data_IF_619185494440
#
_entry.id   IF_619185494440
#
_cell.length_a   1.000
_cell.length_b   1.000
_cell.length_c   1.000
_cell.angle_alpha   90.00
_cell.angle_beta   90.00
_cell.angle_gamma   90.00
#
_symmetry.space_group_name_H-M   'P 1'
#
loop_
_entity.id
_entity.type
_entity.pdbx_description
1 polymer ?
#
# COMPACT_ATOMS: atom_id res chain seq x y z
N UNK A 1 12.35 39.60 -25.64
CA UNK A 1 11.49 39.79 -24.08
C UNK A 1 11.50 38.56 -23.80
N UNK A 2 12.51 37.78 -22.52
CA UNK A 2 12.01 36.77 -22.00
C UNK A 2 11.02 37.00 -20.95
N UNK A 3 10.27 36.26 -21.01
CA UNK A 3 8.96 36.26 -19.59
C UNK A 3 9.50 35.46 -18.71
N UNK A 4 10.23 35.19 -17.82
CA UNK A 4 10.52 34.02 -16.52
C UNK A 4 9.01 34.63 -15.92
N UNK A 5 8.35 33.13 -15.79
CA UNK A 5 7.67 32.80 -15.02
C UNK A 5 7.89 32.21 -13.61
N UNK A 6 8.27 32.86 -12.60
CA UNK A 6 9.18 32.52 -11.75
C UNK A 6 7.84 31.30 -10.86
N UNK A 7 6.55 31.50 -10.39
CA UNK A 7 6.29 30.69 -10.20
C UNK A 7 4.59 30.66 -10.60
N UNK A 8 4.10 29.48 -10.72
CA UNK A 8 2.70 28.87 -11.07
C UNK A 8 2.79 28.60 -9.72
N UNK A 9 1.25 29.25 -9.25
CA UNK A 9 0.46 28.98 -8.20
C UNK A 9 -0.99 28.25 -8.83
N UNK A 10 -1.42 27.24 -8.48
CA UNK A 10 -2.95 26.08 -8.85
C UNK A 10 -3.71 26.34 -7.13
N UNK A 11 -4.69 27.03 -6.97
CA UNK A 11 -5.17 27.65 -5.92
C UNK A 11 -6.10 26.45 -4.83
N UNK A 12 -6.83 25.88 -6.49
CA UNK A 12 -7.86 24.51 -6.42
C UNK A 12 -7.19 23.45 -5.65
N UNK A 13 -5.74 23.04 -6.18
CA UNK A 13 -5.03 21.58 -5.78
C UNK A 13 -3.76 22.42 -4.24
N UNK A 14 -3.72 23.66 -3.74
CA UNK A 14 -2.76 23.58 -3.25
C UNK A 14 -1.12 24.13 -3.02
N UNK A 15 -1.50 24.15 -4.55
CA UNK A 15 0.23 23.68 -5.36
C UNK A 15 0.86 25.29 -5.61
N UNK A 16 2.00 25.53 -5.40
CA UNK A 16 2.86 26.56 -5.75
C UNK A 16 4.08 25.55 -6.49
N UNK A 17 4.05 26.00 -7.37
CA UNK A 17 5.42 25.59 -8.37
C UNK A 17 6.32 26.66 -8.60
N UNK A 18 7.32 26.79 -8.03
CA UNK A 18 8.33 27.67 -8.56
C UNK A 18 9.27 27.30 -9.40
N UNK A 19 9.54 28.02 -10.44
CA UNK A 19 9.96 27.28 -12.01
C UNK A 19 11.53 28.65 -12.01
N UNK A 20 12.56 27.82 -10.87
CA UNK A 20 13.38 28.41 -11.32
C UNK A 20 14.70 27.72 -11.68
N UNK A 21 15.68 28.36 -12.40
CA UNK A 21 16.45 27.74 -13.51
C UNK A 21 17.33 26.57 -13.27
N UNK A 22 17.30 25.76 -11.96
CA UNK A 22 17.23 24.39 -11.32
C UNK A 22 16.00 24.26 -10.79
N UNK A 23 14.95 23.22 -11.73
CA UNK A 23 13.93 22.75 -11.16
C UNK A 23 13.91 22.18 -10.30
N UNK A 24 14.06 23.16 -8.93
CA UNK A 24 13.77 22.42 -7.44
C UNK A 24 12.53 21.80 -7.30
N UNK A 25 11.70 20.83 -7.33
CA UNK A 25 10.83 20.69 -7.33
C UNK A 25 10.64 20.46 -5.32
N UNK A 26 10.69 21.98 -4.98
CA UNK A 26 10.37 21.83 -3.56
C UNK A 26 8.87 21.33 -3.23
N UNK A 27 8.97 19.58 -2.76
CA UNK A 27 7.69 19.41 -1.90
C UNK A 27 7.34 20.06 -0.69
N UNK A 28 6.86 21.04 -0.46
CA UNK A 28 6.18 22.12 0.72
C UNK A 28 5.32 20.64 1.57
N UNK A 29 5.75 19.43 1.30
CA UNK A 29 5.11 18.07 2.24
C UNK A 29 5.90 17.38 2.81
N UNK A 30 5.87 16.96 3.82
CA UNK A 30 6.48 15.98 4.58
C UNK A 30 7.68 15.56 3.41
N UNK A 31 8.84 15.57 3.79
CA UNK A 31 9.81 15.24 3.03
C UNK A 31 10.01 13.34 3.22
N UNK A 32 9.64 12.55 2.39
CA UNK A 32 9.36 10.98 2.81
C UNK A 32 10.89 10.40 3.72
N UNK A 33 11.98 11.15 3.44
CA UNK A 33 12.56 11.66 4.55
C UNK A 33 12.55 11.06 5.79
N UNK A 34 11.68 11.76 5.97
CA UNK A 34 11.29 11.69 7.77
C UNK A 34 10.51 10.74 8.25
N UNK A 35 9.83 10.29 7.46
CA UNK A 35 9.13 8.57 7.42
C UNK A 35 9.54 7.63 8.51
N UNK A 36 9.38 7.14 10.08
CA UNK A 36 10.15 6.15 10.22
C UNK A 36 8.41 4.99 9.94
N UNK A 37 8.97 3.78 10.58
CA UNK A 37 7.83 2.77 9.71
C UNK A 37 6.61 3.20 10.78
N UNK A 38 6.76 3.74 11.99
CA UNK A 38 5.30 3.83 12.73
C UNK A 38 4.44 4.89 12.15
N UNK A 39 5.24 6.19 11.50
CA UNK A 39 4.28 6.88 10.81
C UNK A 39 4.05 6.27 9.28
N UNK A 40 4.95 5.87 8.77
CA UNK A 40 4.20 5.42 7.35
C UNK A 40 2.97 4.23 7.79
N UNK A 41 3.12 3.28 8.41
CA UNK A 41 1.63 2.71 8.89
C UNK A 41 0.90 3.43 9.45
N UNK A 42 0.69 4.78 10.01
CA UNK A 42 -0.04 5.41 10.31
C UNK A 42 -0.82 6.04 9.76
N UNK A 43 -0.06 7.11 8.58
CA UNK A 43 -0.50 8.23 7.83
C UNK A 43 -0.67 7.28 6.63
N UNK A 44 -0.41 6.24 6.00
CA UNK A 44 0.01 5.83 4.80
C UNK A 44 -1.20 4.37 4.99
N UNK A 45 -0.58 3.65 5.18
CA UNK A 45 -1.17 2.16 5.45
C UNK A 45 -2.51 1.82 6.46
N UNK A 46 -2.42 2.87 7.17
CA UNK A 46 -3.97 3.29 8.13
C UNK A 46 -5.30 3.70 7.59
N UNK A 47 -4.85 5.02 6.20
CA UNK A 47 -5.76 5.38 5.94
C UNK A 47 -6.38 4.60 4.88
N UNK A 48 -4.96 3.84 3.97
CA UNK A 48 -5.67 3.03 2.70
C UNK A 48 -6.66 2.00 3.39
N UNK A 49 -6.08 1.04 4.44
CA UNK A 49 -7.01 0.19 5.12
C UNK A 49 -8.61 0.84 5.50
N UNK A 50 -8.47 1.79 5.87
CA UNK A 50 -10.26 2.39 6.32
C UNK A 50 -10.67 2.92 5.11
N UNK A 51 -10.35 3.30 3.79
CA UNK A 51 -10.65 3.59 2.86
C UNK A 51 -11.04 2.39 1.81
N UNK A 52 -10.45 0.90 2.08
CA UNK A 52 -10.67 -0.31 1.58
C UNK A 52 -12.09 -0.74 2.29
N UNK A 53 -11.76 -0.72 3.76
CA UNK A 53 -13.32 -1.16 4.63
C UNK A 53 -14.37 -0.50 4.44
N UNK A 54 -14.13 0.86 3.58
CA UNK A 54 -15.70 1.60 3.44
C UNK A 54 -15.70 1.12 2.18
N UNK A 55 -15.68 0.49 1.09
CA UNK A 55 -15.31 0.60 -0.54
C UNK A 55 -14.62 -0.40 -0.73
N UNK A 56 -15.15 -1.81 -0.08
CA UNK A 56 -14.82 -3.35 -0.28
C UNK A 56 -14.56 -3.90 -1.68
N UNK A 57 -15.46 -3.73 -2.44
CA UNK A 57 -14.92 -4.14 -3.78
C UNK A 57 -14.11 -3.28 -4.46
N UNK A 58 -13.69 -1.67 -3.94
CA UNK A 58 -12.89 -1.07 -4.73
C UNK A 58 -11.24 -1.59 -4.98
N UNK A 59 -11.10 -2.38 -6.07
CA UNK A 59 -10.17 -2.81 -6.61
C UNK A 59 -8.57 -1.73 -6.44
N UNK A 60 -9.19 -0.83 -6.51
CA UNK A 60 -7.92 0.18 -6.43
C UNK A 60 -7.70 0.35 -5.54
N UNK A 61 -8.27 0.53 -4.31
CA UNK A 61 -8.18 0.55 -2.95
C UNK A 61 -7.87 -0.65 -2.31
N UNK A 62 -8.33 -1.81 -2.72
CA UNK A 62 -7.73 -3.30 -2.07
C UNK A 62 -6.03 -3.21 -2.86
N UNK A 63 -5.67 -2.64 -4.39
CA UNK A 63 -4.28 -3.10 -4.47
C UNK A 63 -3.39 -1.87 -4.09
N UNK A 64 -3.99 -0.89 -3.66
CA UNK A 64 -2.93 0.10 -2.62
C UNK A 64 -3.08 -0.32 -1.39
N UNK A 65 -3.69 -0.40 -0.87
CA UNK A 65 -3.23 -1.19 0.27
C UNK A 65 -2.37 -2.82 0.77
N UNK A 66 -2.75 -3.75 -0.23
CA UNK A 66 -1.77 -4.80 -0.53
C UNK A 66 -0.32 -4.39 -1.14
N UNK A 67 -0.22 -3.84 -1.29
CA UNK A 67 1.59 -3.03 -1.87
C UNK A 67 1.81 -2.05 -1.16
N UNK A 68 0.63 -1.22 -0.15
CA UNK A 68 1.49 -0.11 1.12
C UNK A 68 1.92 -1.67 1.98
N UNK A 69 0.87 -2.17 2.42
CA UNK A 69 1.30 -3.61 3.37
C UNK A 69 2.68 -4.32 2.92
N UNK A 70 2.61 -4.42 1.73
CA UNK A 70 3.53 -5.52 1.45
C UNK A 70 5.26 -4.81 1.18
N UNK A 71 5.08 -3.54 1.44
CA UNK A 71 6.27 -2.78 1.38
C UNK A 71 6.46 -2.15 3.25
N UNK A 72 5.36 -2.62 3.88
CA UNK A 72 6.08 -2.06 5.92
C UNK A 72 6.83 -2.66 5.95
N UNK A 73 6.99 -3.95 5.67
CA UNK A 73 8.34 -4.90 6.06
C UNK A 73 9.81 -4.03 5.67
N UNK A 74 9.44 -3.52 4.64
CA UNK A 74 10.89 -3.16 4.00
C UNK A 74 11.20 -2.08 4.33
N UNK A 75 10.42 -1.06 5.40
CA UNK A 75 10.84 -0.30 5.88
C UNK A 75 10.75 -0.47 7.64
N UNK A 76 10.48 -1.81 7.76
CA UNK A 76 10.57 -1.95 9.16
C UNK A 76 12.06 -2.35 9.54
N UNK A 77 12.39 -3.06 8.04
CA UNK A 77 13.74 -3.63 8.26
C UNK A 77 14.62 -3.12 6.94
N UNK A 78 15.14 -1.98 6.92
CA UNK A 78 15.40 -1.09 5.59
C UNK A 78 16.84 -1.79 4.83
N UNK A 79 17.44 -2.17 6.43
CA UNK A 79 19.35 -2.80 5.54
C UNK A 79 19.32 -4.22 5.58
N UNK A 80 18.41 -5.10 6.21
CA UNK A 80 18.85 -5.85 6.63
C UNK A 80 17.50 -6.99 5.90
N UNK A 81 18.45 -7.75 4.27
CA UNK A 81 17.71 -8.35 3.52
C UNK A 81 17.29 -9.76 4.52
N UNK A 82 18.25 -10.80 5.23
CA UNK A 82 17.51 -11.81 5.79
C UNK A 82 16.89 -11.80 7.07
N UNK A 83 16.82 -10.45 7.64
CA UNK A 83 16.18 -10.39 9.13
C UNK A 83 14.47 -9.88 8.59
N UNK A 84 14.55 -9.29 7.02
CA UNK A 84 13.56 -8.67 6.42
C UNK A 84 12.64 -10.00 5.73
N UNK A 85 13.38 -10.97 5.16
CA UNK A 85 12.74 -12.15 4.82
C UNK A 85 12.29 -12.88 5.86
N UNK A 86 13.27 -13.04 6.77
CA UNK A 86 12.64 -14.12 8.10
C UNK A 86 11.24 -12.97 9.02
N UNK A 87 11.40 -11.50 8.97
CA UNK A 87 10.27 -11.46 8.96
C UNK A 87 8.80 -11.94 8.23
N UNK A 88 9.22 -11.13 6.83
CA UNK A 88 7.99 -11.53 6.25
C UNK A 88 7.61 -13.34 5.97
N UNK A 89 8.55 -14.07 6.29
CA UNK A 89 7.78 -15.21 6.38
C UNK A 89 6.89 -15.65 7.33
N UNK A 90 6.74 -14.72 8.08
CA UNK A 90 6.21 -14.57 9.76
C UNK A 90 4.67 -13.94 9.62
N UNK A 91 4.60 -13.14 8.54
CA UNK A 91 3.23 -12.20 8.30
C UNK A 91 2.69 -12.98 7.56
N UNK A 92 1.05 -13.10 8.22
CA UNK A 92 0.16 -14.27 7.70
C UNK A 92 0.14 -13.58 6.23
N UNK A 93 -0.25 -14.05 5.31
CA UNK A 93 -0.52 -14.18 4.25
C UNK A 93 0.23 -13.10 3.33
N UNK A 94 1.90 -13.39 3.41
CA UNK A 94 2.86 -12.74 3.13
C UNK A 94 2.93 -12.72 1.27
N UNK A 95 2.22 -14.10 1.15
CA UNK A 95 2.53 -14.17 -0.43
C UNK A 95 1.77 -14.40 -1.52
N UNK A 96 0.29 -13.85 -0.29
CA UNK A 96 -0.74 -13.04 -1.29
C UNK A 96 -0.19 -11.82 -1.15
N UNK A 97 -0.13 -11.03 -0.53
CA UNK A 97 0.22 -9.19 -0.93
C UNK A 97 1.24 -9.55 -1.60
N UNK A 98 2.77 -10.38 -1.88
CA UNK A 98 3.47 -10.38 -2.70
C UNK A 98 3.27 -10.65 -4.26
N UNK A 99 2.07 -11.49 -4.48
CA UNK A 99 1.80 -11.83 -5.57
C UNK A 99 0.56 -10.42 -6.07
N UNK A 100 0.06 -9.92 -5.19
CA UNK A 100 -0.90 -8.79 -5.62
C UNK A 100 0.39 -7.52 -6.47
N UNK A 101 0.87 -7.50 -5.35
CA UNK A 101 1.90 -6.25 -5.61
C UNK A 101 3.12 -6.85 -7.09
N UNK A 102 3.52 -7.58 -6.95
CA UNK A 102 4.00 -8.46 -8.10
C UNK A 102 3.65 -8.35 -9.21
N UNK A 103 1.97 -8.59 -8.81
CA UNK A 103 1.21 -8.58 -10.40
C UNK A 103 0.77 -7.05 -10.92
N UNK A 104 0.57 -6.44 -10.16
CA UNK A 104 0.44 -5.53 -10.42
C UNK A 104 1.35 -4.07 -11.81
N UNK A 105 2.85 -4.91 -10.84
CA UNK A 105 3.72 -4.41 -11.13
C UNK A 105 4.61 -4.92 -12.48
N UNK A 106 3.91 -6.53 -12.99
CA UNK A 106 4.38 -7.24 -13.86
C UNK A 106 3.24 -8.07 -14.22
N UNK A 107 2.27 -7.05 -15.65
CA UNK A 107 1.09 -7.91 -15.90
C UNK A 107 1.39 -9.14 -16.34
N UNK A 108 2.46 -9.70 -16.96
CA UNK A 108 2.36 -11.54 -17.82
C UNK A 108 3.16 -12.17 -16.66
N UNK A 109 3.20 -12.42 -15.53
CA UNK A 109 4.05 -13.10 -14.76
C UNK A 109 2.59 -13.99 -14.46
N UNK A 110 2.85 -15.79 -14.53
CA UNK A 110 1.80 -16.22 -13.64
C UNK A 110 1.32 -16.15 -12.84
N UNK A 111 0.51 -15.81 -11.88
CA UNK A 111 0.16 -15.84 -10.80
C UNK A 111 0.07 -17.18 -10.26
N UNK A 112 0.21 -17.09 -9.01
CA UNK A 112 0.09 -18.79 -8.12
C UNK A 112 -1.22 -17.88 -7.34
N UNK A 113 -2.09 -16.96 -7.02
CA UNK A 113 -3.10 -16.52 -6.24
C UNK A 113 -4.13 -16.07 -7.52
N UNK A 114 -5.28 -16.33 -7.76
CA UNK A 114 -6.05 -15.39 -8.55
C UNK A 114 -6.94 -14.45 -7.54
N UNK A 115 -7.41 -13.37 -8.36
CA UNK A 115 -8.20 -12.51 -7.82
C UNK A 115 -9.08 -12.22 -7.95
N UNK A 116 -10.16 -12.14 -7.76
CA UNK A 116 -11.77 -11.76 -8.53
C UNK A 116 -13.30 -11.28 -7.37
N UNK A 117 -14.41 -11.25 -7.90
CA UNK A 117 -15.26 -11.39 -7.04
C UNK A 117 -15.87 -12.42 -7.01
N UNK A 118 -16.66 -12.31 -6.05
CA UNK A 118 -17.88 -13.84 -5.62
C UNK A 118 -18.85 -13.10 -5.44
N UNK A 119 -19.87 -13.42 -6.20
CA UNK A 119 -21.23 -13.05 -5.87
C UNK A 119 -21.99 -14.46 -5.11
N UNK A 120 -22.15 -14.23 -3.78
CA UNK A 120 -22.52 -14.91 -2.95
C UNK A 120 -24.75 -14.82 -2.97
N UNK A 121 -25.35 -13.48 -3.13
CA UNK A 121 -26.46 -12.82 -3.53
C UNK A 121 -26.21 -11.54 -4.02
N UNK A 122 -27.57 -10.95 -4.50
CA UNK A 122 -27.27 -9.58 -4.75
C UNK A 122 -26.81 -8.42 -3.59
N UNK A 123 -26.62 -8.89 -2.23
CA UNK A 123 -26.31 -8.13 -1.35
C UNK A 123 -24.88 -8.53 -0.61
N UNK A 124 -24.13 -9.49 -1.45
CA UNK A 124 -22.95 -9.94 -0.58
C UNK A 124 -21.64 -10.56 -1.74
N UNK A 125 -21.56 -9.47 -2.54
CA UNK A 125 -20.13 -9.51 -3.26
C UNK A 125 -19.04 -9.07 -2.86
N UNK A 126 -17.99 -10.05 -3.04
CA UNK A 126 -16.80 -9.85 -2.25
C UNK A 126 -15.58 -9.41 -3.04
N UNK A 127 -14.59 -9.14 -3.07
CA UNK A 127 -13.52 -9.33 -3.48
C UNK A 127 -12.83 -10.89 -2.64
N UNK A 128 -12.19 -11.39 -3.53
CA UNK A 128 -11.51 -12.86 -2.89
C UNK A 128 -10.32 -13.49 -3.44
N UNK A 129 -9.81 -13.86 -2.95
CA UNK A 129 -8.61 -14.50 -3.44
C UNK A 129 -8.39 -16.17 -3.62
N UNK A 130 -7.72 -16.37 -4.66
CA UNK A 130 -8.29 -17.58 -5.07
C UNK A 130 -6.65 -18.81 -4.96
N UNK A 131 -6.33 -19.59 -3.86
CA UNK A 131 -4.84 -20.11 -4.16
C UNK A 131 -4.87 -21.45 -4.58
N UNK A 132 -6.04 -21.97 -5.22
CA UNK A 132 -6.07 -22.68 -6.09
C UNK A 132 -6.73 -24.40 -5.39
N UNK A 133 -6.78 -23.90 -3.93
CA UNK A 133 -7.32 -25.23 -2.78
C UNK A 133 -8.49 -24.66 -2.15
N UNK A 134 -8.67 -23.50 -2.15
CA UNK A 134 -9.77 -22.51 -0.58
C UNK A 134 -9.61 -20.90 -1.49
N UNK A 135 -10.83 -20.00 -1.43
CA UNK A 135 -11.65 -18.89 -1.41
C UNK A 135 -11.23 -18.46 -0.02
N UNK A 136 -10.36 -17.62 -0.64
CA UNK A 136 -10.53 -15.82 0.96
C UNK A 136 -10.93 -15.18 0.76
N UNK A 137 -11.85 -14.55 1.68
CA UNK A 137 -12.33 -12.95 1.41
C UNK A 137 -10.90 -12.22 1.59
N UNK A 138 -10.72 -11.10 0.85
CA UNK A 138 -9.27 -10.41 0.63
C UNK A 138 -9.38 -9.33 2.03
N UNK A 139 -11.01 -9.10 2.86
CA UNK A 139 -10.94 -8.00 3.57
C UNK A 139 -10.22 -8.96 5.11
N UNK A 140 -10.60 -9.96 5.11
CA UNK A 140 -10.17 -11.14 6.74
C UNK A 140 -8.54 -10.85 6.45
N UNK A 141 -8.22 -11.83 5.13
CA UNK A 141 -6.74 -11.65 4.62
C UNK A 141 -5.99 -10.25 5.51
N UNK A 142 -6.49 -8.89 4.72
CA UNK A 142 -6.01 -7.87 5.20
C UNK A 142 -6.21 -7.69 6.54
N UNK A 143 -7.24 -8.19 7.47
CA UNK A 143 -7.37 -7.45 8.89
C UNK A 143 -6.77 -8.61 9.94
N UNK A 144 -5.99 -10.15 9.15
CA UNK A 144 -4.96 -10.16 10.21
C UNK A 144 -3.98 -9.75 10.06
N UNK A 145 -3.61 -9.60 8.43
CA UNK A 145 -2.30 -9.14 8.64
C UNK A 145 -1.50 -7.52 9.75
N UNK A 146 -3.12 -6.75 9.73
CA UNK A 146 -3.21 -5.44 10.08
C UNK A 146 -2.96 -5.72 11.80
N UNK A 147 -3.70 -6.73 12.15
CA UNK A 147 -3.55 -7.33 13.25
C UNK A 147 -2.22 -7.99 13.85
N UNK A 148 -1.63 -8.51 13.10
CA UNK A 148 -0.08 -8.76 13.19
C UNK A 148 1.13 -7.39 13.37
N UNK A 149 0.93 -6.75 12.27
CA UNK A 149 1.61 -5.41 12.42
C UNK A 149 1.27 -4.22 14.19
N UNK A 150 -0.14 -4.42 14.40
CA UNK A 150 -0.61 -3.84 15.69
C UNK A 150 0.42 -4.37 16.33
N UNK A 151 0.42 -5.68 16.61
CA UNK A 151 0.89 -6.61 17.26
C UNK A 151 2.10 -6.04 17.63
N UNK A 152 2.97 -6.28 16.13
CA UNK A 152 4.80 -5.63 16.93
C UNK A 152 4.43 -4.27 17.35
N UNK A 153 3.88 -3.30 16.52
CA UNK A 153 3.84 -2.43 17.13
C UNK A 153 3.87 -1.92 18.48
N UNK A 154 2.90 -2.50 18.87
CA UNK A 154 2.71 -2.56 20.93
C UNK A 154 3.49 -3.25 21.61
N UNK A 155 4.21 -3.91 20.69
CA UNK A 155 5.13 -5.14 21.93
C UNK A 155 6.55 -3.97 21.87
N UNK A 156 7.10 -2.82 20.98
CA UNK A 156 8.12 -2.12 21.15
C UNK A 156 9.31 -3.26 21.05
N UNK A 157 9.29 -3.99 20.54
CA UNK A 157 10.82 -4.42 19.97
C UNK A 157 11.22 -4.04 18.27
#
# INVERSE_FOLDING_TARGET
>A
MTILVDKISIPELGLEIELNTQAKVIHKGSSFENYNTLAFYNNVIKPNLKDFYRDELNSRKAINTCITLYHLADWYIPNDKSKRNELKSKIPFNEVLENIANGTKHCNKTKKYQTGTKEESYADTKLIVDDGKQTYNLIDILREIDKFWQKIFSTGD
#
